data_IF_691542305316
#
_entry.id   IF_691542305316
#
_cell.length_a   1.000
_cell.length_b   1.000
_cell.length_c   1.000
_cell.angle_alpha   90.00
_cell.angle_beta   90.00
_cell.angle_gamma   90.00
#
_symmetry.space_group_name_H-M   'P 1'
#
loop_
_entity.id
_entity.type
_entity.pdbx_description
1 polymer ?
#
# COMPACT_ATOMS: atom_id res chain seq x y z
N UNK A 1 -78.47 -34.07 -13.18
CA UNK A 1 -77.98 -32.32 -12.54
C UNK A 1 -77.18 -31.68 -11.73
N UNK A 2 -76.53 -33.01 -10.71
CA UNK A 2 -75.36 -32.90 -9.47
C UNK A 2 -74.14 -32.39 -10.21
N UNK A 3 -73.48 -33.77 -11.30
CA UNK A 3 -72.38 -33.59 -11.73
C UNK A 3 -71.33 -32.70 -11.98
N UNK A 4 -72.61 -31.55 -12.94
CA UNK A 4 -71.82 -29.99 -13.82
C UNK A 4 -71.02 -29.34 -12.55
N UNK A 5 -71.47 -29.16 -11.41
CA UNK A 5 -71.77 -27.82 -10.54
C UNK A 5 -70.37 -28.39 -9.79
N UNK A 6 -69.85 -29.82 -9.62
CA UNK A 6 -68.88 -30.38 -9.00
C UNK A 6 -67.79 -30.11 -9.85
N UNK A 7 -67.75 -30.61 -11.38
CA UNK A 7 -66.70 -30.72 -12.18
C UNK A 7 -66.19 -28.48 -11.95
N UNK A 8 -67.06 -27.69 -11.92
CA UNK A 8 -67.32 -26.48 -12.37
C UNK A 8 -66.19 -25.62 -11.17
N UNK A 9 -66.68 -26.43 -9.88
CA UNK A 9 -66.34 -26.02 -8.72
C UNK A 9 -64.72 -26.14 -8.32
N UNK A 10 -64.58 -27.50 -8.70
CA UNK A 10 -62.93 -28.48 -9.28
C UNK A 10 -62.44 -27.27 -10.05
N UNK A 11 -63.01 -26.82 -11.41
CA UNK A 11 -62.13 -26.02 -12.22
C UNK A 11 -62.13 -24.84 -11.51
N UNK A 12 -62.54 -24.41 -11.00
CA UNK A 12 -62.22 -22.79 -10.58
C UNK A 12 -61.66 -23.23 -9.02
N UNK A 13 -61.89 -23.72 -8.36
CA UNK A 13 -60.38 -24.19 -7.36
C UNK A 13 -59.11 -24.44 -7.60
N UNK A 14 -59.28 -25.26 -9.22
CA UNK A 14 -57.83 -24.96 -9.59
C UNK A 14 -57.06 -23.69 -10.21
N UNK A 15 -58.20 -23.12 -10.95
CA UNK A 15 -57.45 -21.71 -11.48
C UNK A 15 -57.14 -20.61 -10.46
N UNK A 16 -57.83 -20.40 -9.37
CA UNK A 16 -57.36 -19.82 -8.12
C UNK A 16 -56.12 -20.22 -7.84
N UNK A 17 -55.72 -21.50 -7.47
CA UNK A 17 -54.66 -22.00 -6.48
C UNK A 17 -53.45 -22.01 -7.31
N UNK A 18 -53.46 -22.48 -8.89
CA UNK A 18 -52.10 -22.63 -9.40
C UNK A 18 -51.18 -21.10 -9.70
N UNK A 19 -51.90 -19.80 -9.48
CA UNK A 19 -51.32 -18.55 -9.92
C UNK A 19 -51.25 -18.19 -8.61
N UNK A 20 -51.76 -18.78 -7.06
CA UNK A 20 -51.17 -17.96 -5.82
C UNK A 20 -49.89 -18.75 -5.83
N UNK A 21 -49.61 -20.40 -5.56
CA UNK A 21 -48.98 -21.20 -5.29
C UNK A 21 -47.22 -20.79 -6.39
N UNK A 22 -47.70 -20.60 -7.51
CA UNK A 22 -46.39 -20.01 -8.59
C UNK A 22 -46.23 -18.56 -8.30
N UNK A 23 -46.66 -17.78 -7.96
CA UNK A 23 -46.08 -17.01 -7.10
C UNK A 23 -45.55 -16.72 -6.16
N UNK A 24 -45.81 -17.07 -4.87
CA UNK A 24 -45.56 -17.25 -3.54
C UNK A 24 -43.51 -18.52 -3.89
N UNK A 25 -43.91 -19.50 -4.50
CA UNK A 25 -42.53 -20.41 -5.00
C UNK A 25 -41.53 -19.04 -5.82
N UNK A 26 -42.06 -18.41 -7.03
CA UNK A 26 -40.96 -17.19 -7.07
C UNK A 26 -40.77 -16.47 -6.14
N UNK A 27 -41.91 -16.20 -5.35
CA UNK A 27 -40.95 -14.70 -4.49
C UNK A 27 -39.54 -15.54 -3.53
N UNK A 28 -39.86 -17.07 -2.86
CA UNK A 28 -39.00 -17.62 -2.53
C UNK A 28 -37.98 -17.93 -3.31
N UNK A 29 -37.66 -18.64 -4.52
CA UNK A 29 -36.22 -18.43 -4.96
C UNK A 29 -35.69 -17.01 -5.41
N UNK A 30 -37.10 -15.87 -5.50
CA UNK A 30 -36.35 -14.22 -5.73
C UNK A 30 -35.46 -14.17 -4.59
N UNK A 31 -35.92 -15.10 -2.97
CA UNK A 31 -35.29 -14.38 -2.02
C UNK A 31 -34.68 -14.90 -1.35
N UNK A 32 -34.28 -16.64 -2.56
CA UNK A 32 -32.91 -17.02 -1.56
C UNK A 32 -31.81 -16.33 -2.82
N UNK A 33 -32.38 -15.98 -3.70
CA UNK A 33 -30.96 -15.75 -5.01
C UNK A 33 -30.66 -14.61 -4.86
N UNK A 34 -31.76 -13.69 -4.23
CA UNK A 34 -31.38 -12.09 -3.68
C UNK A 34 -29.95 -12.12 -2.37
N UNK A 35 -30.21 -13.14 -1.36
CA UNK A 35 -29.97 -13.44 -0.25
C UNK A 35 -28.42 -14.13 -0.90
N UNK A 36 -28.59 -15.05 -1.57
CA UNK A 36 -26.75 -14.92 -1.92
C UNK A 36 -26.20 -14.25 -2.58
N UNK A 37 -26.69 -13.49 -3.76
CA UNK A 37 -26.38 -12.14 -4.64
C UNK A 37 -25.79 -11.23 -3.40
N UNK A 38 -27.05 -10.55 -2.45
CA UNK A 38 -26.11 -9.73 -1.40
C UNK A 38 -24.82 -10.01 -0.54
N UNK A 39 -25.13 -11.45 -0.16
CA UNK A 39 -23.92 -12.40 0.69
C UNK A 39 -22.80 -11.96 -0.62
N UNK A 40 -22.68 -12.62 -1.70
CA UNK A 40 -21.32 -12.42 -2.45
C UNK A 40 -21.13 -10.63 -2.83
N UNK A 41 -22.05 -9.90 -3.10
CA UNK A 41 -21.81 -7.97 -3.09
C UNK A 41 -21.02 -7.51 -2.01
N UNK A 42 -21.64 -8.08 -1.04
CA UNK A 42 -20.84 -7.52 0.59
C UNK A 42 -19.09 -7.89 0.36
N UNK A 43 -19.01 -9.29 0.22
CA UNK A 43 -18.05 -9.71 0.05
C UNK A 43 -17.08 -8.66 -0.60
N UNK A 44 -17.89 -8.85 -2.12
CA UNK A 44 -17.37 -8.63 -3.09
C UNK A 44 -16.69 -6.52 -2.66
N UNK A 45 -17.25 -5.94 -2.09
CA UNK A 45 -17.69 -4.57 -1.45
C UNK A 45 -16.46 -4.69 -0.40
N UNK A 46 -16.47 -5.39 0.64
CA UNK A 46 -14.79 -5.73 1.54
C UNK A 46 -13.94 -5.59 1.13
N UNK A 47 -13.69 -6.62 -0.26
CA UNK A 47 -12.34 -7.17 -0.55
C UNK A 47 -12.07 -5.65 -1.28
N UNK A 48 -13.00 -4.85 -2.11
CA UNK A 48 -12.95 -3.62 -3.19
C UNK A 48 -11.85 -2.47 -1.63
N UNK A 49 -12.93 -2.48 -0.85
CA UNK A 49 -12.70 -1.65 0.14
C UNK A 49 -10.65 -1.67 1.13
N UNK A 50 -10.77 -3.10 0.85
CA UNK A 50 -9.52 -3.60 1.44
C UNK A 50 -8.58 -2.74 0.44
N UNK A 51 -8.61 -3.20 -0.84
CA UNK A 51 -7.75 -2.83 -2.46
C UNK A 51 -7.81 -1.08 -2.36
N UNK A 52 -8.88 -0.48 -2.24
CA UNK A 52 -9.17 0.99 -2.54
C UNK A 52 -8.43 1.75 -1.19
N UNK A 53 -8.74 1.25 -0.12
CA UNK A 53 -8.69 2.11 0.99
C UNK A 53 -7.27 1.99 1.95
N UNK A 54 -7.00 0.58 1.97
CA UNK A 54 -5.43 0.12 2.45
C UNK A 54 -4.43 -0.26 1.46
N UNK A 55 -4.76 -1.21 0.80
CA UNK A 55 -3.27 -1.96 0.11
C UNK A 55 -2.57 -1.23 -1.02
N UNK A 56 -3.83 -0.73 -1.66
CA UNK A 56 -3.43 0.40 -3.47
C UNK A 56 -2.46 1.35 -2.25
N UNK A 57 -3.37 3.00 -1.43
CA UNK A 57 -2.45 3.66 -1.30
C UNK A 57 -1.29 3.17 -0.86
N UNK A 58 -1.13 2.75 0.19
CA UNK A 58 0.19 1.94 1.12
C UNK A 58 1.16 1.75 -0.27
N UNK A 59 0.56 1.23 -1.16
CA UNK A 59 2.10 0.46 -2.09
C UNK A 59 2.22 1.66 -3.08
N UNK A 60 1.31 2.39 -3.30
CA UNK A 60 1.70 3.72 -3.88
C UNK A 60 2.68 4.59 -3.74
N UNK A 61 2.80 4.90 -1.75
CA UNK A 61 3.36 5.69 -1.20
C UNK A 61 4.68 4.73 -1.56
N UNK A 62 5.01 3.75 -1.17
CA UNK A 62 6.00 2.60 -1.46
C UNK A 62 6.21 2.75 -2.63
N UNK A 63 5.90 3.06 -3.67
CA UNK A 63 6.65 2.92 -4.83
C UNK A 63 7.11 4.32 -5.63
N UNK A 64 6.33 5.52 -4.72
CA UNK A 64 6.46 6.91 -5.14
C UNK A 64 8.09 7.13 -3.99
N UNK A 65 8.29 6.67 -2.82
CA UNK A 65 9.50 6.62 -2.21
C UNK A 65 10.57 5.96 -2.70
N UNK A 66 10.34 4.22 -3.64
CA UNK A 66 11.68 3.71 -4.39
C UNK A 66 11.93 4.66 -5.53
N UNK A 67 10.98 4.97 -5.96
CA UNK A 67 11.40 6.31 -7.06
C UNK A 67 11.97 7.31 -6.89
N UNK A 68 11.79 7.55 -5.72
CA UNK A 68 12.49 8.83 -5.50
C UNK A 68 14.29 8.43 -5.14
N UNK A 69 13.99 7.39 -3.84
CA UNK A 69 15.41 7.20 -3.65
C UNK A 69 16.28 6.19 -4.87
N UNK A 70 15.60 5.75 -5.89
CA UNK A 70 16.61 5.28 -6.71
C UNK A 70 17.20 5.84 -7.71
N UNK A 71 16.51 7.21 -7.64
CA UNK A 71 17.03 8.38 -8.16
C UNK A 71 17.95 9.37 -7.68
N UNK A 72 17.94 9.50 -6.21
CA UNK A 72 19.06 10.10 -5.50
C UNK A 72 20.29 8.96 -5.39
N UNK A 73 20.09 8.01 -5.27
CA UNK A 73 21.38 7.08 -5.32
C UNK A 73 21.92 6.99 -6.87
N UNK A 74 21.23 6.75 -8.08
CA UNK A 74 21.95 7.62 -9.40
C UNK A 74 22.76 8.59 -9.26
N UNK A 75 22.04 9.79 -8.64
CA UNK A 75 22.76 11.23 -9.02
C UNK A 75 23.84 10.73 -8.09
N UNK A 76 23.61 10.61 -6.68
CA UNK A 76 25.16 10.40 -5.67
C UNK A 76 26.03 9.72 -6.28
N UNK A 77 25.63 8.28 -7.11
CA UNK A 77 26.69 7.46 -7.32
C UNK A 77 27.43 7.94 -8.76
N UNK A 78 26.92 8.89 -9.08
CA UNK A 78 27.30 10.36 -11.08
C UNK A 78 28.17 11.12 -10.24
N UNK A 79 27.95 11.36 -8.89
CA UNK A 79 28.29 12.30 -8.29
C UNK A 79 29.53 12.01 -7.66
N UNK A 80 29.56 11.16 -7.40
CA UNK A 80 31.00 10.22 -6.34
C UNK A 80 31.77 10.32 -7.98
N UNK A 81 31.65 9.46 -8.66
CA UNK A 81 32.19 9.03 -10.09
C UNK A 81 32.81 10.49 -10.61
N UNK A 82 31.97 11.21 -10.48
CA UNK A 82 32.47 12.54 -11.21
C UNK A 82 33.67 13.46 -10.00
N UNK A 83 33.15 12.94 -9.03
CA UNK A 83 34.17 13.85 -7.80
C UNK A 83 35.53 13.23 -7.77
N UNK A 84 35.41 11.72 -8.22
CA UNK A 84 36.86 10.87 -7.93
C UNK A 84 37.64 11.36 -9.34
N UNK A 85 37.08 11.59 -10.56
CA UNK A 85 37.88 11.65 -11.86
C UNK A 85 38.18 13.14 -11.25
N UNK A 86 37.83 13.99 -10.80
CA UNK A 86 38.48 15.17 -10.33
C UNK A 86 39.77 15.34 -9.64
N UNK A 87 39.88 13.96 -8.79
CA UNK A 87 41.03 14.23 -7.58
C UNK A 87 41.74 13.06 -8.76
N UNK A 88 41.52 12.65 -9.53
CA UNK A 88 42.54 11.01 -9.84
C UNK A 88 43.47 11.65 -10.76
N UNK A 89 45.15 11.41 -10.68
CA UNK A 89 46.21 11.60 -10.33
C UNK A 89 46.87 13.23 -10.08
N UNK A 90 45.84 13.70 -9.06
CA UNK A 90 46.37 14.61 -8.13
C UNK A 90 46.69 14.60 -6.83
N UNK A 91 47.12 12.95 -6.53
CA UNK A 91 47.81 13.03 -5.47
C UNK A 91 48.98 13.01 -5.03
N UNK A 92 48.55 13.77 -3.96
CA UNK A 92 50.63 14.21 -3.47
C UNK A 92 50.61 15.79 -3.72
N UNK A 93 49.86 16.34 -4.70
CA UNK A 93 49.83 17.84 -5.01
C UNK A 93 48.81 18.57 -4.60
N UNK A 94 48.77 19.24 -3.47
CA UNK A 94 47.40 19.82 -2.83
C UNK A 94 47.14 21.08 -3.18
N UNK A 95 47.78 21.66 -3.91
CA UNK A 95 47.40 22.80 -4.80
C UNK A 95 46.86 22.51 -6.41
N UNK A 96 47.22 21.47 -6.55
CA UNK A 96 46.72 21.15 -8.01
C UNK A 96 45.12 20.61 -7.61
N UNK A 97 45.01 19.98 -6.39
CA UNK A 97 43.77 18.92 -6.04
C UNK A 97 42.86 20.87 -5.42
N UNK A 98 43.40 21.34 -4.85
CA UNK A 98 42.60 22.80 -4.63
C UNK A 98 42.49 23.34 -5.59
N UNK A 99 43.04 23.36 -6.94
CA UNK A 99 42.62 24.33 -7.77
C UNK A 99 41.49 23.22 -8.92
N UNK A 100 41.95 22.58 -8.85
CA UNK A 100 40.45 21.19 -9.45
C UNK A 100 39.17 21.29 -8.82
N UNK A 101 39.09 21.47 -7.88
CA UNK A 101 38.26 21.19 -6.99
C UNK A 101 37.55 22.62 -6.50
N UNK A 102 38.29 23.66 -6.48
CA UNK A 102 37.93 25.14 -6.35
C UNK A 102 36.27 25.46 -6.61
N UNK A 103 35.27 25.52 -5.75
CA UNK A 103 34.02 26.29 -6.20
C UNK A 103 33.09 25.03 -6.54
N UNK A 104 33.78 23.35 -6.71
CA UNK A 104 33.52 22.39 -6.95
C UNK A 104 32.77 21.29 -5.72
N UNK A 105 33.49 21.50 -5.05
CA UNK A 105 33.49 21.19 -3.69
C UNK A 105 31.82 21.23 -3.04
N UNK A 106 31.45 22.74 -2.83
CA UNK A 106 30.03 23.79 -2.80
C UNK A 106 29.41 23.00 -3.50
N UNK A 107 29.76 22.50 -4.86
CA UNK A 107 28.73 22.16 -5.81
C UNK A 107 28.27 20.44 -5.45
N UNK A 108 29.25 19.75 -5.17
CA UNK A 108 28.62 18.18 -4.52
C UNK A 108 27.92 18.58 -3.63
N UNK A 109 28.30 19.59 -2.09
CA UNK A 109 28.19 20.02 -0.64
C UNK A 109 26.32 19.68 -0.96
N UNK A 110 26.04 20.73 -1.90
CA UNK A 110 25.03 20.78 -1.85
C UNK A 110 24.10 19.67 -2.48
N UNK A 111 24.91 18.64 -3.17
CA UNK A 111 23.72 17.42 -3.51
C UNK A 111 23.30 16.78 -2.04
N UNK A 112 24.30 16.70 -1.21
CA UNK A 112 24.39 16.02 0.39
C UNK A 112 23.23 16.92 0.92
N UNK A 113 23.18 18.26 0.95
CA UNK A 113 21.89 18.68 1.45
C UNK A 113 20.72 18.75 1.22
N UNK A 114 20.34 18.76 -0.70
CA UNK A 114 19.42 18.84 -0.45
C UNK A 114 19.04 17.24 -0.49
N UNK A 115 19.48 16.01 -0.77
CA UNK A 115 19.21 15.07 0.09
C UNK A 115 18.78 14.79 1.33
N UNK A 116 19.66 15.57 2.05
CA UNK A 116 18.90 15.96 3.53
C UNK A 116 17.65 16.14 3.94
N UNK A 117 17.67 17.66 3.16
CA UNK A 117 16.59 18.43 2.94
C UNK A 117 15.46 17.92 2.65
N UNK A 118 15.32 16.54 1.51
CA UNK A 118 14.64 15.87 0.74
C UNK A 118 14.14 14.93 1.63
N UNK A 119 14.67 14.06 1.70
CA UNK A 119 14.92 12.71 3.20
C UNK A 119 13.42 13.77 4.22
N UNK A 120 13.98 14.84 5.04
CA UNK A 120 13.20 14.99 5.93
C UNK A 120 11.97 15.70 5.67
N UNK A 121 11.68 16.22 4.80
CA UNK A 121 11.22 17.09 4.15
C UNK A 121 9.73 16.05 3.36
N UNK A 122 10.20 15.25 2.46
CA UNK A 122 9.20 14.47 1.81
C UNK A 122 9.27 13.17 1.89
N UNK A 123 10.55 12.50 1.93
CA UNK A 123 10.68 11.29 2.40
C UNK A 123 10.33 10.58 3.59
N UNK A 124 10.29 10.95 4.88
CA UNK A 124 10.09 10.64 6.09
C UNK A 124 8.85 10.93 6.57
N UNK A 125 7.61 12.01 6.22
CA UNK A 125 6.54 12.35 6.34
C UNK A 125 5.55 11.37 4.81
N UNK A 126 6.44 10.80 4.19
CA UNK A 126 5.27 9.41 3.33
C UNK A 126 5.69 8.83 3.97
N UNK A 127 6.82 7.85 4.82
CA UNK A 127 6.19 7.31 6.00
C UNK A 127 5.46 7.47 6.82
N UNK A 128 5.39 8.56 6.86
CA UNK A 128 4.15 8.98 8.25
C UNK A 128 2.44 8.51 7.75
N UNK A 129 2.74 8.94 6.94
CA UNK A 129 1.42 8.98 5.81
C UNK A 129 0.95 7.19 5.59
N UNK A 130 2.08 6.61 4.97
CA UNK A 130 1.34 5.21 5.41
C UNK A 130 0.90 4.64 6.75
N UNK A 131 1.64 5.30 7.65
CA UNK A 131 1.50 4.78 9.38
C UNK A 131 -0.06 5.18 9.29
N UNK A 132 -0.34 6.49 8.77
CA UNK A 132 -2.17 6.73 9.14
C UNK A 132 -3.15 5.97 8.84
N UNK A 133 -2.53 5.76 7.23
CA UNK A 133 -3.42 4.72 6.72
C UNK A 133 -3.61 3.15 7.13
N UNK A 134 -2.63 2.42 7.98
CA UNK A 134 -2.59 1.94 9.35
C UNK A 134 -3.48 1.93 9.93
N UNK A 135 -3.30 3.43 10.67
CA UNK A 135 -4.20 3.24 11.60
C UNK A 135 -5.90 3.80 11.30
N UNK A 136 -5.81 4.48 10.30
CA UNK A 136 -7.57 4.42 9.94
C UNK A 136 -8.08 3.37 9.32
N UNK A 137 -7.26 2.59 8.84
CA UNK A 137 -7.85 1.72 7.86
C UNK A 137 -7.10 0.26 8.42
N UNK A 138 -6.70 -0.05 9.77
CA UNK A 138 -6.36 -1.28 10.13
C UNK A 138 -7.16 -2.63 10.17
N UNK A 139 -8.66 -1.92 10.24
CA UNK A 139 -9.24 -3.20 10.36
C UNK A 139 -10.03 -3.72 8.61
N UNK A 140 -9.45 -3.09 7.82
CA UNK A 140 -8.97 -3.49 6.47
C UNK A 140 -7.70 -4.34 6.38
N UNK A 141 -6.99 -4.13 7.28
CA UNK A 141 -5.55 -4.89 6.67
C UNK A 141 -5.91 -6.62 7.26
N UNK A 142 -4.93 -7.45 6.57
CA UNK A 142 -4.98 -9.05 7.03
C UNK A 142 -4.03 -8.66 8.62
N UNK A 143 -4.13 -9.96 9.64
CA UNK A 143 -3.64 -10.19 10.63
C UNK A 143 -1.98 -10.07 10.00
N UNK A 144 -1.61 -10.79 9.30
CA UNK A 144 -0.30 -10.60 9.21
C UNK A 144 0.26 -9.96 8.58
N UNK A 145 -0.28 -8.27 8.05
CA UNK A 145 0.05 -7.37 7.46
C UNK A 145 0.27 -6.94 9.13
N UNK A 146 -0.63 -6.70 9.82
CA UNK A 146 -1.00 -5.88 11.25
C UNK A 146 0.22 -6.28 12.10
N UNK A 147 1.17 -7.43 11.59
CA UNK A 147 1.67 -8.01 12.42
C UNK A 147 2.96 -7.32 12.07
N UNK A 148 3.18 -6.52 10.74
CA UNK A 148 4.44 -5.33 10.16
C UNK A 148 4.49 -4.40 10.60
N UNK A 149 3.59 -3.76 11.22
CA UNK A 149 3.03 -2.71 11.48
C UNK A 149 3.84 -1.74 12.54
N UNK A 150 4.47 -2.56 13.54
CA UNK A 150 5.51 -2.29 14.40
C UNK A 150 6.39 -1.68 13.88
N UNK A 151 6.95 -2.91 13.02
CA UNK A 151 8.28 -3.03 12.01
C UNK A 151 8.09 -0.91 11.63
N UNK A 152 7.00 -0.79 10.81
CA UNK A 152 7.25 0.68 10.35
C UNK A 152 6.77 1.78 11.36
N UNK A 153 6.15 1.56 12.28
CA UNK A 153 6.47 2.62 13.64
C UNK A 153 7.72 2.42 14.11
N UNK A 154 8.78 1.76 14.45
CA UNK A 154 9.98 1.64 15.11
C UNK A 154 10.65 2.41 14.22
N UNK A 155 10.75 2.59 12.56
CA UNK A 155 11.66 2.95 11.91
C UNK A 155 10.99 4.72 11.79
N UNK A 156 10.31 4.90 11.75
CA UNK A 156 9.75 6.27 11.59
C UNK A 156 10.21 7.19 13.15
N UNK A 157 10.01 6.56 14.01
CA UNK A 157 10.06 6.60 15.78
C UNK A 157 11.67 6.88 15.88
N UNK A 158 12.95 5.97 14.85
CA UNK A 158 14.32 6.05 14.88
C UNK A 158 14.59 7.69 13.93
N UNK A 159 13.67 7.78 12.89
CA UNK A 159 14.03 9.01 12.19
C UNK A 159 13.37 10.31 12.66
N UNK A 160 12.11 10.43 13.53
CA UNK A 160 11.37 11.60 13.84
C UNK A 160 12.54 11.91 15.30
N UNK A 161 13.43 11.07 15.73
CA UNK A 161 14.14 11.48 16.89
C UNK A 161 15.61 11.83 16.14
N UNK A 162 16.32 11.46 15.28
CA UNK A 162 17.63 11.66 14.87
C UNK A 162 17.29 12.90 14.06
N UNK A 163 16.32 13.11 13.28
CA UNK A 163 15.84 14.58 12.70
C UNK A 163 15.28 15.75 13.87
N UNK A 164 15.03 15.48 14.87
CA UNK A 164 14.42 16.22 16.19
C UNK A 164 16.07 16.63 16.66
N UNK A 165 17.48 15.94 16.37
CA UNK A 165 18.44 15.83 17.22
C UNK A 165 18.50 15.06 18.78
N UNK A 166 17.59 14.34 19.20
CA UNK A 166 17.40 13.50 20.02
C UNK A 166 18.17 11.82 20.16
N UNK A 167 18.69 12.11 19.01
CA UNK A 167 19.59 10.74 18.85
C UNK A 167 20.77 11.37 18.36
N UNK A 168 22.45 10.97 19.15
CA UNK A 168 23.53 11.23 18.58
C UNK A 168 23.61 10.35 17.01
N UNK A 169 24.53 10.75 16.21
CA UNK A 169 24.47 9.87 14.89
C UNK A 169 25.32 8.15 15.23
N UNK A 170 26.21 8.45 16.01
CA UNK A 170 26.58 7.43 16.93
C UNK A 170 25.79 6.14 17.21
N UNK A 171 24.86 6.45 17.91
CA UNK A 171 23.66 5.76 18.24
C UNK A 171 23.19 5.19 17.65
N UNK A 172 22.71 6.37 16.19
CA UNK A 172 21.78 6.08 14.93
C UNK A 172 22.53 4.50 13.99
N UNK A 173 24.01 4.67 14.09
CA UNK A 173 24.89 3.66 13.61
C UNK A 173 24.78 2.29 14.45
N UNK A 174 24.94 2.27 15.62
CA UNK A 174 24.66 1.24 15.98
C UNK A 174 23.44 0.61 16.10
N UNK A 175 22.46 1.12 15.85
CA UNK A 175 20.83 1.22 16.01
C UNK A 175 20.68 -0.08 14.70
N UNK A 176 21.01 0.03 13.71
CA UNK A 176 21.48 -0.84 12.31
C UNK A 176 20.07 -0.50 11.75
N UNK A 177 20.03 0.34 11.48
CA UNK A 177 18.49 1.24 11.30
C UNK A 177 18.47 1.22 9.64
N UNK A 178 18.02 0.37 8.71
CA UNK A 178 17.89 0.57 7.50
C UNK A 178 16.09 0.48 6.74
N UNK A 179 16.15 0.81 6.13
CA UNK A 179 15.06 0.50 5.24
C UNK A 179 14.98 -0.97 4.72
N UNK A 180 15.90 -1.38 4.57
CA UNK A 180 15.72 -3.03 4.15
C UNK A 180 15.34 -3.63 5.14
N UNK A 181 15.14 -3.49 6.67
CA UNK A 181 14.51 -3.85 7.97
C UNK A 181 12.68 -4.18 7.38
N UNK A 182 12.05 -3.16 6.80
CA UNK A 182 10.82 -2.81 6.05
C UNK A 182 10.75 -3.68 4.86
N UNK A 183 11.65 -4.45 4.57
CA UNK A 183 11.11 -5.32 3.20
C UNK A 183 9.98 -6.39 3.57
N UNK A 184 10.11 -7.10 4.51
CA UNK A 184 8.85 -8.19 5.00
C UNK A 184 7.36 -7.15 4.55
N UNK A 185 7.31 -6.16 5.24
CA UNK A 185 6.07 -5.58 5.06
C UNK A 185 6.12 -4.74 3.53
N UNK A 186 6.84 -4.62 2.84
CA UNK A 186 6.33 -4.56 1.44
C UNK A 186 5.97 -5.64 0.70
N UNK A 187 6.92 -6.89 0.63
CA UNK A 187 6.36 -8.16 0.27
C UNK A 187 5.02 -8.67 0.83
N UNK A 188 4.88 -8.53 1.86
CA UNK A 188 3.04 -8.58 2.18
C UNK A 188 2.33 -8.08 1.73
N UNK A 189 2.41 -6.64 1.06
CA UNK A 189 1.52 -5.65 0.81
C UNK A 189 1.88 -5.66 -0.50
N UNK A 190 2.83 -6.18 -1.39
CA UNK A 190 2.62 -6.40 -2.36
C UNK A 190 1.56 -7.51 -2.96
N UNK A 191 1.87 -8.91 -2.20
CA UNK A 191 1.33 -10.16 -1.72
C UNK A 191 -0.09 -10.07 -1.92
N UNK A 192 -0.30 -9.29 -0.88
CA UNK A 192 -2.22 -9.10 -0.86
C UNK A 192 -2.71 -8.50 -1.18
N UNK A 193 -2.49 -7.60 -2.14
CA UNK A 193 -3.07 -6.89 -2.97
C UNK A 193 -3.09 -7.64 -4.57
N UNK A 194 -2.07 -8.38 -4.48
CA UNK A 194 -2.44 -9.20 -5.80
C UNK A 194 -3.36 -10.16 -5.70
N UNK A 195 -3.26 -10.96 -4.12
CA UNK A 195 -4.27 -12.05 -4.28
C UNK A 195 -5.59 -11.38 -4.56
N UNK A 196 -5.75 -9.91 -3.57
CA UNK A 196 -7.26 -9.49 -3.65
C UNK A 196 -7.24 -9.34 -5.18
N UNK A 197 -6.48 -8.90 -5.70
CA UNK A 197 -6.70 -8.24 -7.32
C UNK A 197 -7.03 -9.52 -8.25
N UNK A 198 -6.71 -10.63 -7.55
CA UNK A 198 -6.74 -12.00 -8.68
C UNK A 198 -8.22 -12.42 -8.01
N UNK A 199 -8.90 -12.20 -7.05
CA UNK A 199 -10.14 -12.45 -5.97
C UNK A 199 -11.14 -11.88 -6.66
N UNK A 200 -11.26 -10.46 -6.87
CA UNK A 200 -11.35 -9.80 -7.66
C UNK A 200 -12.26 -10.19 -8.82
N UNK A 201 -11.19 -10.36 -9.98
CA UNK A 201 -10.95 -10.63 -11.31
C UNK A 201 -11.93 -11.97 -11.56
N UNK A 202 -11.38 -13.22 -10.33
CA UNK A 202 -12.04 -14.57 -10.91
C UNK A 202 -13.25 -14.68 -10.53
N UNK A 203 -13.78 -13.66 -10.26
CA UNK A 203 -15.71 -13.53 -9.76
C UNK A 203 -16.20 -14.77 -9.00
N UNK A 204 -16.13 -14.72 -7.78
CA UNK A 204 -16.79 -15.87 -7.36
C UNK A 204 -17.85 -16.33 -7.64
#
# INVERSE_FOLDING_TARGET
MADQNFLSLLQWGISVSVPAVSGLCGVFVGSLLAGRREKANRHRDFLTKQLTEFYSPVLAIRKEIKAMRDTEIRISRVADTASRKLCDGLEGNPDALRKATDGRHDAFAKIIDYNNEHLATECIPSYRSMADIFRKNLWLAEPTTVSYFPLLLDFISIWDRFLAGALPREVVRELDHSEEALQPLYDELQKKHDELREELAKGS
#
